data_IF_301255724493
#
_entry.id   IF_301255724493
#
_cell.length_a   1.000
_cell.length_b   1.000
_cell.length_c   1.000
_cell.angle_alpha   90.00
_cell.angle_beta   90.00
_cell.angle_gamma   90.00
#
_symmetry.space_group_name_H-M   'P 1'
#
loop_
_entity.id
_entity.type
_entity.pdbx_description
1 polymer ?
#
# COMPACT_ATOMS: atom_id res chain seq x y z
N UNK A 1 -31.46 -40.74 15.06
CA UNK A 1 -30.46 -40.43 15.41
C UNK A 1 -30.22 -38.80 15.15
N UNK A 2 -29.03 -38.63 16.52
CA UNK A 2 -28.47 -37.43 16.73
C UNK A 2 -27.87 -36.82 15.52
N UNK A 3 -28.09 -35.53 15.34
CA UNK A 3 -27.61 -34.40 14.24
C UNK A 3 -25.85 -35.13 13.68
N UNK A 4 -25.07 -35.56 14.70
CA UNK A 4 -23.56 -34.95 15.09
C UNK A 4 -22.82 -35.77 14.24
N UNK A 5 -23.16 -37.41 14.07
CA UNK A 5 -22.50 -38.21 13.32
C UNK A 5 -22.42 -37.95 11.96
N UNK A 6 -21.09 -37.19 11.48
CA UNK A 6 -20.15 -36.65 10.28
C UNK A 6 -19.36 -35.68 10.55
N UNK A 7 -19.53 -35.05 11.86
CA UNK A 7 -18.29 -33.66 11.54
C UNK A 7 -17.32 -34.72 12.64
N UNK A 8 -16.51 -35.04 11.53
CA UNK A 8 -14.63 -35.34 12.64
C UNK A 8 -14.34 -33.69 12.57
N UNK A 9 -13.75 -33.48 13.86
CA UNK A 9 -12.84 -32.05 14.16
C UNK A 9 -11.63 -32.57 13.30
N UNK A 10 -10.98 -31.42 12.46
CA UNK A 10 -9.97 -31.88 11.95
C UNK A 10 -8.58 -31.97 13.24
N UNK A 11 -7.82 -33.00 13.00
CA UNK A 11 -6.78 -33.25 14.19
C UNK A 11 -6.61 -31.90 14.93
N UNK A 12 -6.99 -31.58 16.15
CA UNK A 12 -6.14 -30.69 17.05
C UNK A 12 -4.55 -30.97 17.22
N UNK A 13 -4.12 -29.85 16.12
CA UNK A 13 -2.70 -29.66 16.42
C UNK A 13 -2.38 -29.00 17.81
N UNK A 14 -1.72 -29.45 18.65
CA UNK A 14 -0.98 -28.62 19.52
C UNK A 14 -0.68 -27.22 19.21
N UNK A 15 -0.72 -25.92 19.21
CA UNK A 15 0.04 -25.19 19.13
C UNK A 15 1.41 -25.03 19.58
N UNK A 16 1.86 -25.71 19.96
CA UNK A 16 2.87 -26.17 21.23
C UNK A 16 4.17 -26.92 20.31
N UNK A 17 3.60 -27.96 19.09
CA UNK A 17 3.94 -28.72 18.21
C UNK A 17 4.21 -27.92 17.20
N UNK A 18 3.78 -26.57 16.76
CA UNK A 18 3.68 -25.60 15.96
C UNK A 18 5.27 -25.07 15.84
N UNK A 19 6.09 -24.83 14.90
CA UNK A 19 7.54 -24.53 14.90
C UNK A 19 7.25 -23.17 14.60
N UNK A 20 6.11 -22.35 16.03
CA UNK A 20 6.31 -21.07 15.88
C UNK A 20 7.33 -20.33 16.73
N UNK A 21 7.81 -20.96 17.41
CA UNK A 21 9.75 -20.47 18.08
C UNK A 21 10.53 -20.58 17.11
N UNK A 22 10.82 -20.93 15.96
CA UNK A 22 11.60 -20.82 15.32
C UNK A 22 11.20 -19.45 13.88
N UNK A 23 10.70 -19.01 14.46
CA UNK A 23 10.03 -18.00 13.37
C UNK A 23 11.22 -16.66 13.79
N UNK A 24 11.96 -16.13 12.22
CA UNK A 24 13.23 -15.72 12.79
C UNK A 24 14.61 -16.02 13.32
N UNK A 25 14.71 -17.52 13.09
CA UNK A 25 16.02 -18.06 13.42
C UNK A 25 16.63 -18.69 11.86
N UNK A 26 18.04 -19.03 11.71
CA UNK A 26 19.04 -19.09 10.61
C UNK A 26 18.22 -20.30 9.88
N UNK A 27 17.40 -21.03 10.92
CA UNK A 27 16.86 -22.02 9.81
C UNK A 27 15.38 -21.56 9.24
N UNK A 28 14.59 -20.57 9.72
CA UNK A 28 13.55 -20.38 9.10
C UNK A 28 13.88 -19.21 7.90
N UNK A 29 14.88 -18.87 7.81
CA UNK A 29 15.97 -17.93 6.99
C UNK A 29 16.24 -18.67 5.95
N UNK A 30 16.78 -20.40 5.97
CA UNK A 30 17.04 -20.98 4.90
C UNK A 30 16.32 -21.72 4.70
N UNK A 31 14.92 -21.81 5.55
CA UNK A 31 13.74 -22.47 4.57
C UNK A 31 13.25 -21.27 3.35
N UNK A 32 12.90 -20.46 4.09
CA UNK A 32 12.82 -19.23 3.16
C UNK A 32 13.16 -19.00 1.60
N UNK A 33 14.54 -19.10 1.98
CA UNK A 33 15.90 -19.00 1.06
C UNK A 33 16.02 -19.89 -0.17
N UNK A 34 15.00 -21.21 0.42
CA UNK A 34 14.89 -22.65 -0.18
C UNK A 34 13.87 -22.11 -1.06
N UNK A 35 12.68 -21.54 -0.41
CA UNK A 35 11.14 -21.75 -1.04
C UNK A 35 11.20 -20.61 -2.56
N UNK A 36 12.13 -19.45 -1.79
CA UNK A 36 12.66 -18.04 -2.82
C UNK A 36 12.87 -18.45 -3.97
N UNK A 37 13.80 -19.55 -4.09
CA UNK A 37 14.68 -19.96 -5.25
C UNK A 37 13.59 -21.25 -6.12
N UNK A 38 12.68 -21.31 -5.21
CA UNK A 38 11.72 -22.64 -6.51
C UNK A 38 10.37 -21.53 -6.78
N UNK A 39 10.19 -20.37 -6.07
CA UNK A 39 9.19 -19.72 -6.40
C UNK A 39 9.45 -18.98 -7.93
N UNK A 40 8.44 -19.66 -8.95
CA UNK A 40 8.11 -18.79 -10.15
C UNK A 40 8.37 -17.47 -10.32
N UNK A 41 7.42 -16.35 -9.47
CA UNK A 41 7.47 -15.48 -9.73
C UNK A 41 8.99 -14.70 -9.37
N UNK A 42 9.63 -14.99 -8.63
CA UNK A 42 11.24 -14.78 -8.61
C UNK A 42 12.15 -15.11 -9.31
N UNK A 43 12.29 -16.38 -9.11
CA UNK A 43 13.04 -17.23 -10.51
C UNK A 43 12.57 -17.22 -12.14
N UNK A 44 12.71 -16.17 -12.39
CA UNK A 44 12.63 -15.63 -13.72
C UNK A 44 13.64 -15.02 -14.67
N UNK A 45 14.96 -15.09 -13.95
CA UNK A 45 15.72 -14.44 -14.72
C UNK A 45 16.01 -13.15 -14.41
N UNK A 46 14.59 -12.08 -14.06
CA UNK A 46 15.20 -10.95 -14.27
C UNK A 46 15.61 -10.05 -12.94
N UNK A 47 14.46 -10.98 -11.81
CA UNK A 47 14.30 -10.23 -10.34
C UNK A 47 15.89 -10.40 -9.66
N UNK A 48 16.26 -9.02 -9.30
CA UNK A 48 17.48 -8.72 -8.65
C UNK A 48 19.01 -8.44 -9.50
N UNK A 49 18.62 -8.51 -11.13
CA UNK A 49 19.15 -8.18 -11.89
C UNK A 49 19.27 -7.26 -12.91
N UNK A 50 18.30 -7.15 -13.02
CA UNK A 50 17.65 -5.65 -14.11
C UNK A 50 17.15 -4.91 -13.44
N UNK A 51 16.84 -3.66 -13.38
CA UNK A 51 16.26 -2.36 -12.76
C UNK A 51 14.73 -2.57 -13.48
N UNK A 52 13.60 -1.95 -12.90
CA UNK A 52 12.61 -2.28 -13.22
C UNK A 52 11.59 -2.14 -12.40
N UNK A 53 10.54 -1.58 -12.23
CA UNK A 53 9.09 -2.27 -11.77
C UNK A 53 8.64 -3.31 -12.18
N UNK A 54 8.14 -4.69 -10.85
CA UNK A 54 7.59 -5.41 -11.03
C UNK A 54 6.49 -5.44 -9.70
N UNK A 55 5.27 -6.17 -10.35
CA UNK A 55 3.88 -5.99 -9.52
C UNK A 55 3.69 -7.75 -9.33
N UNK A 56 3.37 -8.24 -8.34
CA UNK A 56 2.42 -9.26 -8.22
C UNK A 56 1.36 -9.08 -7.63
N UNK A 57 0.39 -10.04 -8.03
CA UNK A 57 -1.22 -10.31 -6.86
C UNK A 57 -1.24 -11.42 -6.25
N UNK A 58 -1.40 -11.27 -5.24
CA UNK A 58 -1.93 -12.55 -4.41
C UNK A 58 -3.25 -13.08 -4.33
N UNK A 59 -3.42 -14.47 -4.94
CA UNK A 59 -4.31 -15.07 -5.02
C UNK A 59 -4.37 -16.45 -4.91
N UNK A 60 -5.16 -17.05 -4.07
CA UNK A 60 -5.42 -18.30 -3.24
C UNK A 60 -4.03 -18.79 -2.91
N UNK A 61 -2.58 -17.75 -1.99
CA UNK A 61 -1.63 -17.68 -1.96
C UNK A 61 -0.44 -17.68 -2.65
N UNK A 62 -0.75 -17.44 -3.69
CA UNK A 62 0.31 -17.52 -4.79
C UNK A 62 0.71 -16.28 -5.48
N UNK A 63 1.75 -16.41 -6.02
CA UNK A 63 2.41 -14.81 -5.98
C UNK A 63 2.14 -14.70 -8.09
N UNK A 64 0.94 -14.22 -8.41
CA UNK A 64 0.72 -14.01 -9.74
C UNK A 64 1.46 -12.69 -10.25
N UNK A 65 1.89 -13.20 -11.34
CA UNK A 65 2.71 -12.05 -12.23
C UNK A 65 1.00 -10.63 -12.43
N UNK A 66 1.19 -9.19 -12.17
CA UNK A 66 0.69 -8.62 -12.89
C UNK A 66 0.76 -8.29 -13.98
N UNK A 67 -0.19 -7.84 -14.95
CA UNK A 67 -0.08 -7.74 -16.24
C UNK A 67 0.21 -6.47 -16.18
N UNK A 68 1.25 -5.93 -17.25
CA UNK A 68 2.44 -4.61 -17.51
C UNK A 68 1.51 -3.49 -18.13
N UNK A 69 0.39 -3.83 -18.40
CA UNK A 69 -0.88 -2.86 -19.16
C UNK A 69 -1.78 -2.21 -17.46
N UNK A 70 -1.39 -2.87 -16.76
CA UNK A 70 -2.07 -3.41 -15.88
C UNK A 70 -1.33 -2.61 -14.58
N UNK A 71 -0.34 -2.27 -14.59
CA UNK A 71 0.50 -1.31 -13.76
C UNK A 71 -0.18 -0.20 -12.87
N UNK A 72 0.27 0.60 -11.89
CA UNK A 72 -0.66 1.62 -11.27
C UNK A 72 -2.79 0.89 -10.93
N UNK A 73 -2.99 -0.19 -11.16
CA UNK A 73 -4.62 -0.77 -11.13
C UNK A 73 -4.28 -1.21 -9.97
N UNK A 74 -4.74 -1.27 -8.95
CA UNK A 74 -5.29 -2.12 -7.12
C UNK A 74 -6.66 -2.50 -7.13
N UNK A 75 -6.94 -3.41 -6.56
CA UNK A 75 -8.16 -4.20 -6.29
C UNK A 75 -8.18 -3.55 -4.52
N UNK A 76 -9.57 -3.09 -4.10
CA UNK A 76 -9.33 -3.07 -2.31
C UNK A 76 -9.73 -4.38 -1.69
N UNK A 77 -10.05 -5.39 -2.42
CA UNK A 77 -10.55 -6.08 -1.80
C UNK A 77 -9.24 -7.35 -1.86
N UNK A 78 -7.99 -6.91 -2.06
CA UNK A 78 -6.63 -7.95 -2.83
C UNK A 78 -5.20 -7.47 -1.87
N UNK A 79 -4.43 -8.19 -2.38
CA UNK A 79 -3.00 -7.87 -1.64
C UNK A 79 -2.62 -7.91 -3.00
N UNK A 80 -0.87 -6.92 -3.27
CA UNK A 80 0.02 -6.98 -3.88
C UNK A 80 1.31 -7.26 -3.22
N UNK A 81 2.25 -7.11 -4.15
CA UNK A 81 3.42 -7.27 -3.91
C UNK A 81 3.91 -6.59 -5.30
N UNK A 82 4.54 -5.40 -4.60
CA UNK A 82 5.33 -4.33 -5.66
C UNK A 82 7.24 -4.25 -5.44
N UNK A 83 7.74 -4.60 -6.79
CA UNK A 83 9.39 -4.65 -6.46
C UNK A 83 9.89 -3.83 -7.19
N UNK A 84 10.22 -2.53 -6.73
CA UNK A 84 11.11 -1.44 -7.70
C UNK A 84 12.39 -1.60 -7.22
N UNK A 85 13.31 -1.71 -8.73
CA UNK A 85 15.11 -1.85 -8.45
C UNK A 85 15.07 -0.90 -9.21
N UNK A 86 16.18 -0.07 -8.50
CA UNK A 86 16.80 1.36 -9.18
C UNK A 86 18.28 1.06 -9.29
N UNK A 87 19.15 1.40 -9.89
CA UNK A 87 20.63 1.68 -9.93
C UNK A 87 21.31 2.34 -9.11
N UNK A 88 21.50 2.46 -8.42
CA UNK A 88 22.62 3.61 -7.38
C UNK A 88 23.99 3.48 -7.24
N UNK A 89 24.84 4.26 -7.49
CA UNK A 89 26.23 4.54 -7.24
C UNK A 89 26.24 4.66 -6.04
N UNK A 90 27.16 3.48 -5.77
CA UNK A 90 28.03 2.72 -4.47
C UNK A 90 28.63 4.13 -4.14
N UNK A 91 29.28 4.43 -3.03
CA UNK A 91 30.50 5.15 -2.45
C UNK A 91 32.08 5.27 -3.66
N UNK A 92 32.08 3.87 -3.65
CA UNK A 92 33.45 3.41 -4.28
C UNK A 92 33.27 3.18 -5.93
N UNK A 93 32.19 3.77 -6.21
CA UNK A 93 31.95 4.27 -7.93
C UNK A 93 31.26 2.66 -8.80
N UNK A 94 30.78 1.85 -7.67
CA UNK A 94 30.08 0.53 -8.13
C UNK A 94 28.70 0.69 -8.72
N UNK A 95 28.38 0.44 -9.50
CA UNK A 95 26.88 0.29 -10.11
C UNK A 95 26.30 -0.79 -9.25
N UNK A 96 25.46 -0.50 -8.09
CA UNK A 96 24.34 -1.50 -7.80
C UNK A 96 22.74 -1.45 -7.67
N UNK A 97 22.32 -2.61 -7.20
CA UNK A 97 20.98 -2.41 -7.58
C UNK A 97 20.52 -2.38 -5.75
N UNK A 98 19.91 -1.49 -5.53
CA UNK A 98 18.55 -1.02 -5.18
C UNK A 98 17.54 -1.30 -4.83
N UNK A 99 16.75 -1.67 -3.77
CA UNK A 99 15.38 -2.72 -3.99
C UNK A 99 14.47 -1.92 -2.96
N UNK A 100 13.53 -1.88 -3.66
CA UNK A 100 12.12 -1.01 -2.44
C UNK A 100 11.23 -2.05 -2.76
N UNK A 101 10.24 -2.94 -1.93
CA UNK A 101 9.92 -3.89 -1.81
C UNK A 101 8.39 -3.51 -1.18
N UNK A 102 7.22 -3.31 -1.58
CA UNK A 102 6.11 -2.35 -0.98
C UNK A 102 5.16 -3.89 -1.34
N UNK A 103 4.51 -4.12 -0.25
CA UNK A 103 3.23 -4.83 -0.17
C UNK A 103 1.79 -3.93 0.20
N UNK A 104 1.20 -4.38 -0.46
CA UNK A 104 0.04 -2.86 -1.00
C UNK A 104 -1.25 -3.80 -0.47
N UNK A 105 -1.94 -3.33 0.91
CA UNK A 105 -3.12 -4.34 1.53
C UNK A 105 -3.93 -3.57 1.12
N UNK A 106 -5.07 -4.02 0.82
CA UNK A 106 -6.47 -3.28 0.52
C UNK A 106 -7.47 -3.21 1.69
N UNK A 107 -8.48 -2.52 1.29
CA UNK A 107 -8.91 -1.94 2.21
C UNK A 107 -10.05 -3.33 2.58
N UNK A 108 -10.07 -4.08 2.17
CA UNK A 108 -11.03 -5.42 2.02
C UNK A 108 -10.46 -6.35 1.40
N UNK A 109 -9.07 -6.11 2.22
CA UNK A 109 -8.14 -7.37 1.72
C UNK A 109 -8.48 -8.78 2.39
N UNK A 110 -8.34 -10.27 2.27
CA UNK A 110 -8.52 -10.84 3.60
C UNK A 110 -7.59 -11.39 3.99
N UNK A 111 -7.65 -11.96 5.34
CA UNK A 111 -6.40 -12.26 6.44
C UNK A 111 -5.63 -12.91 6.17
N UNK A 112 -5.90 -14.12 5.03
CA UNK A 112 -4.69 -15.19 4.51
C UNK A 112 -3.97 -14.46 3.22
N UNK A 113 -4.55 -13.38 1.95
CA UNK A 113 -4.08 -12.38 1.38
C UNK A 113 -2.89 -11.63 2.30
N UNK A 114 -3.21 -11.02 3.13
CA UNK A 114 -2.72 -10.17 3.56
C UNK A 114 -1.07 -10.56 4.38
N UNK A 115 -1.82 -11.72 4.57
CA UNK A 115 -0.73 -12.99 6.01
C UNK A 115 0.19 -13.67 4.37
N UNK A 116 -0.12 -13.37 4.03
CA UNK A 116 1.06 -14.05 2.35
C UNK A 116 1.84 -13.11 1.90
N UNK A 117 0.90 -11.96 1.66
CA UNK A 117 1.63 -10.82 0.93
C UNK A 117 2.68 -10.48 2.18
N UNK A 118 2.73 -10.24 3.49
CA UNK A 118 3.79 -9.84 4.20
C UNK A 118 4.85 -11.20 4.39
N UNK A 119 4.50 -12.33 4.17
CA UNK A 119 5.38 -13.76 4.16
C UNK A 119 6.22 -13.89 2.67
N UNK A 120 5.75 -13.73 1.52
CA UNK A 120 6.17 -13.87 0.61
C UNK A 120 7.26 -12.37 0.16
N UNK A 121 7.12 -10.90 0.99
CA UNK A 121 7.65 -9.80 1.16
C UNK A 121 9.22 -10.58 1.60
N UNK A 122 8.64 -11.07 2.78
CA UNK A 122 10.35 -11.51 3.40
C UNK A 122 10.90 -12.53 2.78
N UNK A 123 10.37 -13.45 2.04
CA UNK A 123 10.83 -14.61 0.82
C UNK A 123 11.28 -13.79 0.15
N UNK A 124 10.80 -12.76 -0.65
CA UNK A 124 11.64 -12.08 -1.85
C UNK A 124 13.05 -11.24 -1.04
N UNK A 125 12.55 -10.63 -0.16
CA UNK A 125 13.78 -9.71 0.28
C UNK A 125 15.02 -11.51 0.73
N UNK A 126 14.76 -11.86 1.48
CA UNK A 126 15.69 -13.20 1.53
C UNK A 126 16.43 -13.58 -0.20
N UNK A 127 15.54 -13.47 -1.46
CA UNK A 127 15.94 -13.99 -2.48
C UNK A 127 16.92 -12.76 -2.53
N UNK A 128 16.77 -11.68 -2.70
CA UNK A 128 17.55 -10.57 -2.83
C UNK A 128 18.48 -10.05 -1.72
N UNK A 129 19.06 -11.62 -1.16
CA UNK A 129 19.97 -11.12 -0.06
C UNK A 129 20.10 -10.41 1.30
N UNK A 130 18.72 -10.29 1.94
CA UNK A 130 18.15 -9.63 2.43
C UNK A 130 18.45 -7.70 2.22
N UNK A 131 18.95 -7.73 0.95
CA UNK A 131 19.39 -6.00 0.60
C UNK A 131 18.00 -4.93 0.44
N UNK A 132 17.06 -5.61 0.29
CA UNK A 132 15.69 -4.56 0.08
C UNK A 132 15.05 -4.05 1.45
N UNK A 133 14.84 -2.92 1.13
CA UNK A 133 13.72 -1.62 1.86
C UNK A 133 12.77 -2.63 1.48
N UNK A 134 11.68 -2.84 3.35
CA UNK A 134 10.38 -3.36 3.09
C UNK A 134 9.41 -2.46 3.41
N UNK A 135 8.33 -2.03 2.54
CA UNK A 135 7.28 -1.19 2.71
C UNK A 135 6.23 -1.73 3.22
N UNK A 136 5.51 -1.63 3.93
CA UNK A 136 4.08 -1.64 4.57
C UNK A 136 3.14 -0.61 3.78
N UNK A 137 2.40 -0.86 2.82
CA UNK A 137 1.24 -0.20 2.11
C UNK A 137 -0.09 0.23 2.31
N UNK A 138 -0.84 0.43 3.03
CA UNK A 138 -2.38 0.55 3.30
C UNK A 138 -3.37 1.18 2.13
N UNK A 139 -3.88 1.03 1.39
CA UNK A 139 -4.51 1.49 0.70
C UNK A 139 -5.29 3.18 1.54
N UNK A 140 -5.99 3.11 2.56
CA UNK A 140 -6.28 4.48 3.02
C UNK A 140 -4.88 5.53 3.27
N UNK A 141 -3.97 5.30 3.55
CA UNK A 141 -2.87 6.30 3.57
C UNK A 141 -1.52 5.58 2.85
N UNK A 142 -1.31 5.11 1.48
CA UNK A 142 -0.07 5.04 0.82
C UNK A 142 1.18 5.83 1.07
N UNK A 143 2.34 5.77 1.17
CA UNK A 143 3.35 6.68 1.13
C UNK A 143 4.08 7.29 0.26
N UNK A 144 4.65 8.28 -0.08
CA UNK A 144 4.93 9.48 -0.96
C UNK A 144 5.46 8.85 -2.19
N UNK A 145 6.00 7.71 -1.69
CA UNK A 145 7.23 6.83 -1.93
C UNK A 145 6.61 6.05 -3.39
N UNK A 146 5.61 5.47 -2.83
CA UNK A 146 4.77 4.09 -2.93
C UNK A 146 3.79 4.76 -4.18
N UNK A 147 3.18 6.23 -3.52
CA UNK A 147 2.45 7.40 -5.21
C UNK A 147 3.44 7.29 -6.05
N UNK A 148 4.21 7.83 -5.83
CA UNK A 148 5.67 8.36 -6.70
C UNK A 148 6.08 6.96 -7.87
N UNK A 149 5.41 5.77 -7.73
CA UNK A 149 5.79 4.83 -8.51
C UNK A 149 5.38 4.90 -9.98
N UNK A 150 4.00 5.41 -9.77
CA UNK A 150 2.60 5.46 -10.53
C UNK A 150 2.13 6.88 -10.52
N UNK A 151 2.67 7.25 -12.24
CA UNK A 151 2.24 8.49 -12.53
C UNK A 151 0.56 8.57 -12.42
N UNK A 152 -0.12 7.84 -12.47
CA UNK A 152 -1.67 7.12 -12.21
C UNK A 152 -1.57 5.82 -11.75
N UNK A 153 -2.49 6.38 -10.38
CA UNK A 153 -2.76 4.73 -9.53
C UNK A 153 -4.53 5.03 -9.59
N UNK A 154 -4.86 3.80 -9.95
CA UNK A 154 -6.32 3.37 -10.06
C UNK A 154 -6.81 2.32 -8.85
N UNK A 155 -7.79 2.71 -8.13
CA UNK A 155 -8.10 1.85 -6.61
C UNK A 155 -9.94 1.12 -7.17
N UNK A 156 -9.77 -0.05 -7.58
CA UNK A 156 -10.93 -0.39 -7.91
C UNK A 156 -11.52 -1.17 -6.68
N UNK A 157 -13.26 -0.81 -6.67
CA UNK A 157 -13.80 -1.89 -6.00
C UNK A 157 -13.74 -3.86 -6.50
N UNK A 158 -14.09 -4.58 -5.83
CA UNK A 158 -13.68 -6.11 -5.64
C UNK A 158 -12.56 -6.85 -6.04
N UNK A 159 -11.93 -7.66 -6.16
CA UNK A 159 -11.02 -8.42 -5.76
C UNK A 159 -10.91 -10.14 -6.57
N UNK A 160 -9.86 -10.66 -6.20
CA UNK A 160 -9.89 -12.49 -6.78
C UNK A 160 -10.86 -13.15 -5.20
N UNK A 161 -10.94 -14.42 -5.99
CA UNK A 161 -11.57 -15.33 -4.41
C UNK A 161 -10.29 -16.05 -3.96
N UNK A 162 -10.40 -15.67 -2.66
CA UNK A 162 -9.99 -16.01 -1.29
C UNK A 162 -9.45 -17.56 -1.37
N UNK A 163 -8.41 -17.57 -0.47
CA UNK A 163 -8.35 -19.29 -0.03
C UNK A 163 -8.90 -19.72 0.89
N UNK A 164 -9.48 -18.47 1.82
CA UNK A 164 -10.60 -18.78 3.03
C UNK A 164 -11.89 -18.90 3.14
N UNK A 165 -12.44 -17.79 1.69
CA UNK A 165 -13.39 -18.25 1.59
C UNK A 165 -14.25 -17.91 -0.14
N UNK A 166 -15.07 -18.70 -0.29
CA UNK A 166 -15.46 -18.75 -1.85
C UNK A 166 -16.46 -17.32 -2.03
N UNK A 167 -16.07 -17.15 -2.70
CA UNK A 167 -16.64 -15.53 -3.65
C UNK A 167 -17.27 -16.74 -4.82
N UNK A 168 -18.68 -16.34 -4.47
CA UNK A 168 -19.54 -17.01 -5.47
C UNK A 168 -19.40 -16.14 -6.88
N UNK A 169 -18.91 -16.89 -7.83
CA UNK A 169 -18.59 -15.63 -9.09
C UNK A 169 -20.36 -15.40 -9.29
N UNK A 170 -20.39 -14.06 -9.34
CA UNK A 170 -21.71 -13.39 -10.02
C UNK A 170 -22.47 -14.07 -11.43
N UNK A 171 -23.23 -15.11 -11.31
CA UNK A 171 -23.44 -15.56 -12.55
C UNK A 171 -23.94 -14.55 -13.48
N UNK A 172 -24.21 -13.80 -13.08
CA UNK A 172 -25.08 -11.81 -14.27
C UNK A 172 -23.67 -11.32 -13.77
N UNK A 173 -22.86 -10.44 -14.67
CA UNK A 173 -22.62 -9.02 -14.27
C UNK A 173 -23.27 -8.10 -14.38
N UNK A 174 -24.43 -7.81 -13.06
CA UNK A 174 -25.16 -6.82 -12.86
C UNK A 174 -24.23 -5.11 -13.17
N UNK A 175 -25.92 -4.64 -14.05
CA UNK A 175 -25.20 -3.57 -14.32
C UNK A 175 -24.89 -2.51 -13.46
N UNK A 176 -23.63 -2.68 -12.77
CA UNK A 176 -23.15 -1.83 -11.63
C UNK A 176 -22.54 -1.03 -11.80
N UNK A 177 -23.80 -0.03 -11.41
CA UNK A 177 -23.28 1.76 -11.58
C UNK A 177 -22.12 1.95 -10.95
N UNK A 178 -20.46 2.24 -12.06
CA UNK A 178 -19.77 2.43 -11.39
C UNK A 178 -19.23 3.86 -10.93
N UNK A 179 -19.12 4.57 -10.39
CA UNK A 179 -18.46 5.77 -9.76
C UNK A 179 -17.36 6.10 -9.35
N UNK A 180 -16.33 6.57 -10.45
CA UNK A 180 -14.75 6.82 -10.20
C UNK A 180 -14.76 8.06 -9.68
N UNK A 181 -14.24 8.69 -8.78
CA UNK A 181 -13.17 9.65 -8.67
C UNK A 181 -11.93 10.03 -8.98
N UNK A 182 -11.92 11.04 -9.51
CA UNK A 182 -10.03 11.58 -9.93
C UNK A 182 -9.99 13.01 -9.44
N UNK A 183 -8.90 12.85 -9.03
CA UNK A 183 -8.10 13.91 -7.92
C UNK A 183 -6.73 14.39 -8.26
N UNK A 184 -6.06 15.02 -7.86
CA UNK A 184 -4.59 14.80 -8.08
C UNK A 184 -3.86 14.33 -7.24
N UNK A 185 -2.60 13.67 -7.27
CA UNK A 185 -1.77 13.54 -6.57
C UNK A 185 -0.81 14.10 -5.91
N UNK A 186 -0.44 14.92 -5.15
CA UNK A 186 0.85 16.00 -4.92
C UNK A 186 1.90 14.98 -4.67
N UNK A 187 1.91 13.12 -4.30
CA UNK A 187 2.77 12.82 -4.18
C UNK A 187 4.05 12.50 -5.35
N UNK A 188 2.77 12.21 -6.50
CA UNK A 188 3.47 11.92 -7.82
C UNK A 188 3.81 13.10 -8.97
N UNK A 189 4.01 14.46 -8.25
CA UNK A 189 4.78 15.69 -8.66
C UNK A 189 3.47 16.09 -9.07
N UNK A 190 3.59 17.17 -9.93
CA UNK A 190 2.82 18.28 -10.54
C UNK A 190 1.38 17.49 -11.66
N UNK A 191 1.74 16.37 -12.28
CA UNK A 191 1.01 15.57 -13.26
C UNK A 191 0.62 14.29 -12.36
N UNK A 192 0.72 14.27 -11.06
CA UNK A 192 0.04 12.60 -10.66
C UNK A 192 -0.87 13.03 -10.47
N UNK A 193 -2.30 11.98 -10.95
CA UNK A 193 -3.70 11.45 -10.19
C UNK A 193 -3.81 10.26 -9.49
N UNK A 194 -4.84 10.38 -9.09
CA UNK A 194 -5.29 9.22 -8.62
C UNK A 194 -7.03 9.19 -9.08
N UNK A 195 -7.36 8.19 -9.30
CA UNK A 195 -8.56 6.96 -9.85
C UNK A 195 -9.05 6.42 -8.76
N UNK A 196 -10.08 6.92 -8.09
CA UNK A 196 -10.24 6.25 -7.15
C UNK A 196 -11.94 5.49 -7.07
N UNK A 197 -12.16 3.85 -6.99
CA UNK A 197 -13.80 3.61 -6.99
C UNK A 197 -14.60 4.19 -5.96
N UNK A 198 -15.23 5.22 -6.04
CA UNK A 198 -16.32 5.18 -5.44
C UNK A 198 -17.66 4.73 -4.68
N UNK A 199 -18.39 4.79 -3.52
CA UNK A 199 -20.09 4.69 -3.66
C UNK A 199 -20.79 5.16 -4.38
N UNK A 200 -21.95 4.79 -5.19
CA UNK A 200 -22.12 5.31 -6.33
C UNK A 200 -23.32 6.24 -5.78
N UNK A 201 -23.10 7.48 -4.94
CA UNK A 201 -23.75 8.01 -4.55
C UNK A 201 -23.36 9.47 -4.39
N UNK A 202 -24.90 10.71 -4.69
CA UNK A 202 -24.87 11.74 -4.47
C UNK A 202 -23.86 12.70 -3.82
N UNK A 203 -23.70 11.75 -2.57
CA UNK A 203 -22.50 12.22 -1.07
C UNK A 203 -21.37 11.97 -1.51
N UNK A 204 -20.99 11.14 -2.35
CA UNK A 204 -19.25 10.88 -3.01
C UNK A 204 -19.22 11.96 -4.10
N UNK A 205 -19.86 12.87 -4.29
CA UNK A 205 -19.36 13.95 -4.92
C UNK A 205 -18.60 15.16 -4.15
N UNK A 206 -17.74 15.79 -4.84
CA UNK A 206 -17.05 17.19 -4.32
C UNK A 206 -17.11 18.05 -5.63
N UNK A 207 -16.99 19.34 -5.40
CA UNK A 207 -17.04 20.24 -5.75
C UNK A 207 -15.73 20.54 -6.61
N UNK A 208 -14.75 19.95 -6.01
CA UNK A 208 -13.49 20.70 -6.30
C UNK A 208 -12.75 19.12 -7.66
N UNK A 209 -13.25 18.43 -7.89
CA UNK A 209 -12.91 16.76 -8.47
C UNK A 209 -14.00 16.86 -9.24
N UNK A 210 -13.26 15.77 -10.16
CA UNK A 210 -13.55 15.39 -11.67
C UNK A 210 -14.52 13.27 -11.11
N UNK A 211 -15.43 13.39 -11.82
CA UNK A 211 -16.12 12.12 -11.54
C UNK A 211 -16.66 11.24 -12.94
N UNK A 212 -16.14 10.12 -13.20
CA UNK A 212 -16.70 9.08 -14.28
C UNK A 212 -17.60 8.50 -13.43
N UNK A 213 -19.05 8.47 -14.29
CA UNK A 213 -19.84 7.55 -14.02
C UNK A 213 -20.20 6.52 -14.74
N UNK A 214 -19.99 5.40 -15.13
CA UNK A 214 -20.57 4.14 -16.13
C UNK A 214 -21.60 3.79 -15.97
N UNK A 215 -22.44 3.46 -16.49
CA UNK A 215 -24.02 3.06 -16.30
C UNK A 215 -24.51 2.04 -17.15
N UNK A 216 -23.13 1.67 -17.62
CA UNK A 216 -23.23 0.64 -18.96
C UNK A 216 -22.97 1.08 -20.12
N UNK A 217 -24.30 1.39 -20.45
CA UNK A 217 -24.26 1.55 -22.07
C UNK A 217 -23.75 3.05 -22.30
N UNK A 218 -23.98 4.01 -21.17
CA UNK A 218 -23.40 5.66 -21.25
C UNK A 218 -22.29 6.27 -20.34
N UNK A 219 -21.45 6.65 -20.64
CA UNK A 219 -20.41 7.27 -19.63
C UNK A 219 -20.73 8.37 -19.31
N UNK A 220 -20.80 9.04 -18.39
CA UNK A 220 -21.07 10.40 -17.79
C UNK A 220 -20.03 10.43 -16.94
N UNK A 221 -19.34 11.76 -17.70
CA UNK A 221 -18.45 13.08 -16.92
C UNK A 221 -18.72 14.36 -16.17
N UNK A 222 -18.83 14.12 -14.78
CA UNK A 222 -18.86 15.21 -14.15
C UNK A 222 -18.31 16.09 -13.68
N UNK A 223 -18.04 17.30 -14.57
CA UNK A 223 -16.87 18.09 -13.73
C UNK A 223 -17.42 19.48 -12.74
N UNK A 224 -16.71 19.15 -11.53
CA UNK A 224 -16.80 19.93 -10.39
C UNK A 224 -16.65 21.51 -10.73
N UNK A 225 -17.41 21.95 -10.12
CA UNK A 225 -16.85 23.92 -10.49
C UNK A 225 -15.25 24.21 -10.15
N UNK A 226 -14.90 23.34 -9.02
CA UNK A 226 -13.68 24.15 -8.42
C UNK A 226 -12.73 23.06 -9.39
N UNK A 227 -13.07 22.00 -9.56
CA UNK A 227 -12.06 20.80 -10.33
C UNK A 227 -10.62 21.59 -11.44
N UNK A 228 -9.88 21.04 -11.43
CA UNK A 228 -8.62 21.35 -11.95
C UNK A 228 -8.52 20.85 -13.26
N UNK A 229 -7.92 21.43 -14.11
CA UNK A 229 -7.38 21.26 -15.78
C UNK A 229 -6.67 19.86 -15.65
N UNK A 230 -6.02 19.10 -15.09
CA UNK A 230 -5.30 18.15 -15.31
C UNK A 230 -6.63 17.44 -14.67
N UNK A 231 -6.87 17.32 -13.76
CA UNK A 231 -7.77 16.10 -13.15
C UNK A 231 -9.09 16.18 -14.64
N UNK A 232 -9.36 17.23 -15.31
CA UNK A 232 -10.38 17.31 -16.72
C UNK A 232 -9.31 16.36 -17.37
N UNK A 233 -8.44 16.37 -17.92
CA UNK A 233 -7.26 16.13 -18.22
C UNK A 233 -7.38 14.47 -18.84
N UNK A 234 -7.71 14.03 -17.48
CA UNK A 234 -6.90 12.81 -17.00
C UNK A 234 -8.62 11.91 -17.24
N UNK A 235 -9.56 12.47 -16.56
CA UNK A 235 -10.70 11.98 -16.63
C UNK A 235 -11.27 11.82 -18.24
N UNK A 236 -10.50 12.43 -19.44
CA UNK A 236 -10.91 12.55 -20.45
C UNK A 236 -10.04 11.61 -20.96
N UNK A 237 -9.28 11.31 -20.23
CA UNK A 237 -8.04 9.96 -20.84
C UNK A 237 -8.68 8.75 -20.53
N UNK A 238 -9.15 8.28 -19.26
CA UNK A 238 -10.01 6.93 -18.58
C UNK A 238 -10.64 6.64 -19.37
N UNK A 239 -11.58 7.80 -19.75
CA UNK A 239 -12.94 7.91 -20.36
C UNK A 239 -12.74 7.13 -22.16
N UNK A 240 -11.84 7.59 -22.53
CA UNK A 240 -11.42 7.18 -23.52
C UNK A 240 -10.68 5.68 -23.84
N UNK A 241 -9.88 5.26 -22.73
CA UNK A 241 -9.74 4.08 -22.40
C UNK A 241 -10.73 2.85 -22.10
N UNK A 242 -11.90 3.57 -21.53
CA UNK A 242 -12.90 2.29 -20.89
C UNK A 242 -14.03 2.58 -22.61
N UNK A 243 -13.93 3.58 -23.79
CA UNK A 243 -14.97 3.86 -24.90
C UNK A 243 -13.98 2.69 -25.68
N UNK A 244 -12.63 2.22 -26.09
CA UNK A 244 -12.17 1.52 -26.40
C UNK A 244 -12.72 0.48 -26.53
N UNK A 245 -12.98 0.05 -24.91
CA UNK A 245 -13.22 -1.40 -24.45
C UNK A 245 -14.40 -1.66 -24.92
N UNK A 246 -15.62 -0.84 -24.37
CA UNK A 246 -17.15 -1.00 -24.41
C UNK A 246 -17.98 -0.68 -25.42
N UNK A 247 -17.47 0.45 -26.56
CA UNK A 247 -17.78 1.26 -27.22
C UNK A 247 -19.60 2.00 -26.67
N UNK A 248 -19.33 2.62 -26.09
CA UNK A 248 -20.43 3.48 -24.69
C UNK A 248 -20.41 4.69 -25.00
N UNK A 249 -21.63 5.26 -25.26
CA UNK A 249 -21.73 6.94 -25.88
C UNK A 249 -21.20 7.17 -24.11
N UNK A 250 -20.25 8.80 -24.61
CA UNK A 250 -20.22 9.41 -23.35
C UNK A 250 -20.47 11.21 -23.44
N UNK A 251 -21.04 11.23 -22.36
CA UNK A 251 -21.19 12.55 -22.49
C UNK A 251 -20.38 13.89 -20.32
N UNK A 252 -20.12 14.22 -21.34
CA UNK A 252 -19.22 15.22 -20.15
C UNK A 252 -20.02 16.31 -19.74
N UNK A 253 -20.08 16.64 -18.63
CA UNK A 253 -21.01 18.03 -17.83
C UNK A 253 -20.52 18.29 -17.06
N UNK A 254 -20.56 20.07 -16.95
CA UNK A 254 -19.91 20.29 -15.85
C UNK A 254 -20.98 20.93 -15.03
N UNK A 255 -20.97 20.74 -13.53
CA UNK A 255 -21.48 20.97 -12.69
C UNK A 255 -22.56 21.88 -12.90
N UNK A 256 -22.13 22.98 -13.21
CA UNK A 256 -22.89 24.68 -13.33
C UNK A 256 -23.59 24.42 -14.51
N UNK A 257 -23.91 23.12 -15.44
CA UNK A 257 -25.24 23.40 -16.13
C UNK A 257 -26.15 22.83 -15.65
N UNK A 258 -27.39 22.60 -16.19
CA UNK A 258 -28.92 22.08 -16.23
C UNK A 258 -28.55 20.65 -16.03
N UNK A 259 -28.01 19.98 -16.91
CA UNK A 259 -28.06 18.93 -17.63
C UNK A 259 -27.27 17.95 -16.04
N UNK A 260 -26.17 18.50 -15.27
CA UNK A 260 -25.66 18.03 -13.84
C UNK A 260 -26.39 17.28 -13.36
N UNK A 261 -27.61 17.94 -13.17
CA UNK A 261 -28.93 17.00 -12.16
C UNK A 261 -29.11 15.64 -12.36
N UNK A 262 -29.11 15.31 -13.90
CA UNK A 262 -29.46 14.21 -14.26
C UNK A 262 -28.11 13.04 -13.74
N UNK A 263 -26.93 13.44 -13.66
CA UNK A 263 -25.76 12.80 -12.90
C UNK A 263 -26.41 12.67 -11.69
N UNK A 264 -26.83 13.45 -10.85
CA UNK A 264 -27.06 13.71 -8.98
C UNK A 264 -28.00 12.65 -9.29
N UNK A 265 -29.41 12.46 -9.95
CA UNK A 265 -30.16 11.77 -10.03
C UNK A 265 -29.87 10.47 -9.83
N UNK A 266 -28.97 9.98 -10.81
CA UNK A 266 -28.94 9.00 -11.48
C UNK A 266 -27.93 8.32 -9.91
N UNK A 267 -27.41 9.31 -9.49
CA UNK A 267 -26.87 8.61 -8.11
C UNK A 267 -27.59 8.77 -6.76
N UNK A 268 -28.68 8.85 -7.29
CA UNK A 268 -29.41 8.50 -5.89
C UNK A 268 -30.25 9.87 -5.20
N UNK A 269 -29.95 11.14 -6.33
CA UNK A 269 -30.57 12.10 -5.73
C UNK A 269 -32.04 12.62 -6.01
N UNK A 270 -32.50 13.23 -5.01
CA UNK A 270 -33.71 14.18 -5.01
C UNK A 270 -34.07 15.44 -5.18
N UNK A 271 -35.16 16.01 -5.96
CA UNK A 271 -35.33 17.55 -5.52
C UNK A 271 -34.77 18.07 -4.68
N UNK A 272 -34.69 17.75 -3.47
CA UNK A 272 -34.02 18.52 -2.34
C UNK A 272 -32.55 18.75 -2.29
N UNK A 273 -31.71 17.45 -2.96
CA UNK A 273 -30.71 17.54 -3.14
C UNK A 273 -29.90 18.98 -3.61
N UNK A 274 -29.09 19.29 -3.19
CA UNK A 274 -28.00 20.59 -3.72
C UNK A 274 -27.54 19.97 -4.60
N UNK A 275 -27.78 21.73 -5.27
CA UNK A 275 -26.85 21.45 -6.76
C UNK A 275 -24.97 22.22 -6.98
N UNK A 276 -25.46 22.36 -5.48
CA UNK A 276 -23.78 23.18 -5.25
C UNK A 276 -23.33 22.56 -3.64
N UNK A 277 -21.88 23.08 -3.38
CA UNK A 277 -21.57 22.84 -1.84
C UNK A 277 -21.38 21.42 -1.79
N UNK A 278 -21.14 20.61 -2.83
CA UNK A 278 -21.00 18.56 -2.64
C UNK A 278 -19.66 19.12 -2.28
N UNK A 279 -19.55 18.57 -1.32
CA UNK A 279 -18.14 17.82 -0.21
C UNK A 279 -18.21 16.30 0.74
N UNK A 280 -16.76 15.61 0.04
CA UNK A 280 -16.82 14.22 0.36
C UNK A 280 -15.55 14.13 0.46
N UNK A 281 -14.55 13.88 1.83
CA UNK A 281 -13.50 13.13 2.07
C UNK A 281 -13.24 12.26 0.86
N UNK A 282 -12.14 12.83 0.62
CA UNK A 282 -10.89 11.78 -0.50
C UNK A 282 -10.81 10.75 0.30
N UNK A 283 -10.90 9.30 -0.45
CA UNK A 283 -10.70 8.32 0.02
C UNK A 283 -8.84 7.29 0.40
N UNK A 284 -7.77 8.86 0.24
CA UNK A 284 -6.82 8.50 0.55
C UNK A 284 -6.61 9.89 1.34
N UNK A 285 -5.76 9.36 2.48
CA UNK A 285 -5.63 10.27 3.25
C UNK A 285 -4.31 10.88 3.11
N UNK A 286 -3.74 12.32 2.28
CA UNK A 286 -2.63 12.55 1.72
C UNK A 286 -2.29 13.39 3.51
N UNK A 287 -1.08 12.59 3.84
CA UNK A 287 0.02 13.46 5.30
C UNK A 287 0.50 14.53 4.86
N UNK A 288 -0.49 15.44 5.22
CA UNK A 288 0.91 16.85 5.78
C UNK A 288 1.85 16.56 6.90
N UNK A 289 2.65 16.90 6.48
CA UNK A 289 3.86 17.17 7.10
C UNK A 289 3.50 18.01 8.39
N UNK A 290 2.97 17.85 9.37
CA UNK A 290 2.91 18.90 10.50
C UNK A 290 4.58 18.91 11.28
N UNK A 291 4.67 19.77 11.19
CA UNK A 291 6.71 20.18 11.73
C UNK A 291 6.67 20.02 12.71
N UNK A 292 6.53 18.68 12.76
CA UNK A 292 6.84 18.30 14.07
C UNK A 292 8.48 17.34 13.89
N UNK A 293 9.22 17.80 15.28
CA UNK A 293 10.71 17.17 15.34
C UNK A 293 10.76 15.66 15.25
N UNK A 294 11.60 15.00 13.89
CA UNK A 294 11.53 13.35 14.27
C UNK A 294 12.19 13.25 15.32
N UNK A 295 12.10 11.96 15.99
CA UNK A 295 12.48 11.10 17.29
C UNK A 295 12.93 10.15 16.87
N UNK A 296 14.26 9.71 16.94
CA UNK A 296 14.76 8.60 16.93
C UNK A 296 14.66 7.72 17.99
N UNK A 297 14.60 6.49 18.24
CA UNK A 297 14.58 5.49 18.99
C UNK A 297 15.52 4.50 18.93
N UNK A 298 16.34 3.86 20.56
CA UNK A 298 17.41 2.75 19.98
C UNK A 298 16.29 1.63 20.54
N UNK A 299 16.41 0.93 19.93
CA UNK A 299 16.31 -0.87 20.25
C UNK A 299 17.35 -1.73 20.56
N UNK A 300 18.03 -1.93 21.88
CA UNK A 300 19.49 -2.26 22.08
C UNK A 300 19.17 -3.58 23.46
N UNK A 301 20.00 -4.27 23.25
CA UNK A 301 20.50 -5.55 24.68
C UNK A 301 21.83 -5.49 24.93
N UNK A 302 22.74 -4.55 24.57
CA UNK A 302 23.51 -3.99 25.65
C UNK A 302 23.95 -4.06 26.81
N UNK A 303 22.39 -3.60 27.49
CA UNK A 303 22.67 -3.42 29.11
C UNK A 303 22.47 -4.51 29.64
N UNK A 304 22.27 -6.00 29.02
CA UNK A 304 22.05 -7.65 29.64
C UNK A 304 20.16 -7.62 29.53
N UNK A 305 19.50 -6.41 29.09
CA UNK A 305 17.60 -6.62 29.03
C UNK A 305 17.59 -5.86 27.87
N UNK A 306 16.68 -6.45 26.54
CA UNK A 306 16.27 -5.62 25.68
C UNK A 306 15.42 -4.67 26.08
N UNK A 307 16.13 -2.86 25.99
CA UNK A 307 15.59 -2.08 25.94
C UNK A 307 15.07 -1.08 24.53
N UNK A 308 13.96 -0.06 24.58
CA UNK A 308 13.58 0.60 23.90
C UNK A 308 13.41 2.24 24.63
N UNK A 309 14.13 3.05 24.17
CA UNK A 309 14.04 4.56 24.25
C UNK A 309 14.54 5.45 23.61
N UNK A 310 13.91 6.76 23.48
CA UNK A 310 14.42 7.87 23.21
C UNK A 310 15.75 8.08 22.84
N UNK A 311 16.31 7.92 21.69
CA UNK A 311 17.93 8.45 22.07
C UNK A 311 18.24 10.03 21.27
N UNK A 312 17.63 10.44 20.24
CA UNK A 312 17.53 11.78 19.76
C UNK A 312 16.21 12.36 19.23
N UNK A 313 15.78 13.95 19.73
CA UNK A 313 14.69 14.47 19.28
C UNK A 313 15.00 15.25 18.83
N UNK A 314 15.19 15.93 17.44
CA UNK A 314 15.57 16.85 16.69
C UNK A 314 14.95 17.23 15.15
N UNK A 315 14.89 18.13 14.30
CA UNK A 315 14.57 18.46 13.47
C UNK A 315 15.54 17.55 11.70
N UNK A 316 16.41 17.22 12.33
CA UNK A 316 17.52 16.29 11.41
C UNK A 316 18.02 15.42 12.47
N UNK A 317 17.90 14.22 11.58
CA UNK A 317 18.64 13.05 11.98
C UNK A 317 19.98 12.43 11.12
N UNK A 318 20.89 12.62 11.41
CA UNK A 318 21.87 11.68 10.54
C UNK A 318 22.30 10.77 10.40
N UNK A 319 23.09 9.96 9.44
CA UNK A 319 23.07 8.73 9.19
C UNK A 319 24.37 8.24 10.52
N UNK A 320 25.08 9.56 11.04
CA UNK A 320 25.94 9.36 12.12
C UNK A 320 25.52 8.86 13.78
N UNK A 321 23.91 8.84 13.75
CA UNK A 321 23.36 8.98 14.94
C UNK A 321 22.69 7.43 15.05
N UNK A 322 22.93 6.83 13.95
CA UNK A 322 22.84 5.03 13.72
C UNK A 322 24.02 4.14 14.11
N UNK A 323 23.78 3.32 14.85
CA UNK A 323 25.01 2.53 15.10
C UNK A 323 24.85 0.95 15.14
N UNK A 324 25.55 0.57 13.85
CA UNK A 324 25.81 -1.40 13.24
C UNK A 324 25.08 -2.54 14.22
N UNK A 325 25.40 -1.50 15.62
CA UNK A 325 25.11 -3.11 16.64
C UNK A 325 24.39 -3.14 17.22
N UNK A 326 23.14 -1.98 16.98
CA UNK A 326 21.69 -2.10 17.22
C UNK A 326 20.41 -1.60 16.11
N UNK A 327 19.11 -1.87 16.91
CA UNK A 327 18.08 -1.76 16.19
C UNK A 327 17.61 0.08 16.38
N UNK A 328 17.48 0.94 15.05
CA UNK A 328 16.68 1.76 15.37
C UNK A 328 15.15 2.18 14.87
N UNK A 329 14.72 2.73 15.15
CA UNK A 329 13.14 3.57 15.27
C UNK A 329 13.18 5.05 14.80
N UNK A 330 13.13 5.32 13.94
CA UNK A 330 13.27 7.10 13.45
C UNK A 330 11.64 7.34 13.51
N UNK A 331 10.96 7.95 13.92
CA UNK A 331 9.76 8.76 13.75
C UNK A 331 9.73 9.62 12.87
N UNK A 332 9.73 10.00 11.28
CA UNK A 332 9.71 11.23 10.55
C UNK A 332 8.70 12.57 10.67
N UNK A 333 8.41 12.55 11.98
CA UNK A 333 7.18 13.28 12.06
C UNK A 333 5.77 13.18 11.18
N UNK A 334 5.63 11.76 11.57
CA UNK A 334 4.22 11.35 11.20
C UNK A 334 3.95 11.46 9.64
N UNK A 335 5.41 11.15 9.07
CA UNK A 335 5.10 11.22 7.51
C UNK A 335 5.47 9.67 7.04
N UNK A 336 6.54 8.47 7.61
CA UNK A 336 6.57 7.44 8.01
C UNK A 336 7.45 7.15 9.26
N UNK A 337 6.93 5.89 9.74
CA UNK A 337 7.93 5.38 10.75
C UNK A 337 8.82 4.05 9.98
N UNK A 338 10.18 4.44 10.04
CA UNK A 338 11.11 3.49 9.72
C UNK A 338 11.96 2.74 10.89
N UNK A 339 12.22 1.42 10.24
CA UNK A 339 13.12 0.95 11.35
C UNK A 339 14.18 0.72 10.36
N UNK A 340 15.44 1.15 10.83
CA UNK A 340 16.88 0.77 10.56
C UNK A 340 17.60 -0.38 11.22
N UNK A 341 17.82 -1.35 10.42
CA UNK A 341 18.39 -2.54 11.29
C UNK A 341 20.07 -3.03 11.17
N UNK A 342 20.78 -2.31 11.96
CA UNK A 342 21.99 -2.72 12.16
C UNK A 342 22.78 -3.98 11.65
N UNK A 343 24.05 -3.80 10.84
CA UNK A 343 24.58 -5.21 10.37
C UNK A 343 25.23 -6.41 11.93
N UNK A 344 25.27 -5.17 12.82
CA UNK A 344 25.79 -6.17 14.05
C UNK A 344 24.60 -6.17 15.06
N UNK A 345 23.47 -6.02 14.71
CA UNK A 345 22.21 -6.05 15.68
C UNK A 345 22.12 -7.25 16.00
N UNK A 346 21.61 -7.38 17.54
CA UNK A 346 21.73 -9.12 18.09
C UNK A 346 20.20 -10.21 17.54
N UNK A 347 19.84 -10.90 17.31
CA UNK A 347 18.97 -11.72 16.93
C UNK A 347 17.89 -11.72 17.81
N UNK A 348 17.79 -10.69 19.30
CA UNK A 348 16.54 -10.67 20.09
C UNK A 348 16.30 -9.17 19.47
N UNK A 349 16.77 -8.42 19.40
CA UNK A 349 16.58 -7.08 18.43
C UNK A 349 15.82 -7.13 17.25
N UNK A 350 16.48 -8.08 16.24
CA UNK A 350 15.90 -8.25 14.87
C UNK A 350 14.52 -9.49 14.85
N UNK A 351 14.59 -10.12 15.93
CA UNK A 351 13.35 -10.71 16.39
C UNK A 351 11.94 -9.77 16.92
N UNK A 352 12.67 -8.79 17.49
CA UNK A 352 11.57 -7.69 18.42
C UNK A 352 11.16 -6.88 17.97
N UNK A 353 11.81 -5.96 16.73
CA UNK A 353 12.24 -4.64 16.22
C UNK A 353 10.30 -4.48 15.82
N UNK A 354 9.81 -5.62 15.29
CA UNK A 354 8.45 -5.14 15.08
C UNK A 354 7.45 -5.53 15.73
N UNK A 355 7.29 -5.88 16.74
CA UNK A 355 6.81 -5.84 17.82
C UNK A 355 6.85 -4.48 18.60
N UNK A 356 8.14 -3.82 18.95
CA UNK A 356 8.30 -2.72 18.96
C UNK A 356 7.77 -1.58 18.35
N UNK A 357 8.13 -1.38 16.77
CA UNK A 357 7.26 -0.61 15.79
C UNK A 357 5.41 -0.25 16.17
N UNK A 358 5.00 -1.86 15.96
CA UNK A 358 3.52 -1.60 16.38
C UNK A 358 3.35 -1.36 17.67
N UNK A 359 4.07 -1.41 19.05
CA UNK A 359 3.37 -0.84 19.98
C UNK A 359 3.78 0.32 20.21
N UNK A 360 4.73 0.95 19.59
CA UNK A 360 4.98 2.68 19.21
C UNK A 360 4.00 3.24 18.17
N UNK A 361 3.23 2.33 17.85
CA UNK A 361 2.12 2.87 16.50
C UNK A 361 1.14 3.14 17.59
N UNK A 362 1.01 1.92 18.32
CA UNK A 362 -0.04 2.07 19.54
C UNK A 362 -0.18 3.00 20.36
N UNK A 363 0.98 3.33 21.26
CA UNK A 363 1.36 4.60 22.00
C UNK A 363 0.70 5.86 21.49
N UNK A 364 1.39 5.97 19.64
CA UNK A 364 0.58 7.75 19.34
C UNK A 364 -0.41 7.42 19.11
N UNK A 365 -1.20 6.09 19.32
CA UNK A 365 -3.02 6.22 18.89
C UNK A 365 -3.49 6.52 20.39
N UNK A 366 -2.69 6.58 21.10
CA UNK A 366 -3.20 6.63 22.59
C UNK A 366 -3.01 8.50 22.97
N UNK A 367 -2.20 9.10 22.60
CA UNK A 367 -1.93 10.44 22.20
C UNK A 367 -2.96 11.69 21.76
N UNK A 368 -3.40 12.34 22.48
CA UNK A 368 -4.17 13.29 22.50
C UNK A 368 -4.08 13.80 20.29
N UNK A 369 -4.13 13.97 19.46
CA UNK A 369 -3.91 14.47 17.94
C UNK A 369 -3.76 13.45 16.63
N UNK A 370 -3.09 12.15 17.51
CA UNK A 370 -2.92 11.29 16.52
C UNK A 370 -3.26 9.86 16.41
N UNK A 371 -4.64 10.05 16.36
CA UNK A 371 -5.65 9.23 16.39
C UNK A 371 -5.14 8.49 15.22
N UNK A 372 -5.17 8.64 13.70
CA UNK A 372 -4.79 8.07 12.41
C UNK A 372 -3.28 7.64 12.48
N UNK A 373 -2.52 7.54 13.89
CA UNK A 373 -1.32 6.67 13.73
C UNK A 373 -1.21 5.44 13.45
N UNK A 374 -2.19 4.64 13.68
CA UNK A 374 -1.84 3.46 12.69
C UNK A 374 -1.91 3.52 11.19
N UNK A 375 -2.34 4.49 10.81
CA UNK A 375 -2.10 4.75 8.79
C UNK A 375 -0.66 5.09 8.85
N UNK A 376 0.20 5.06 9.87
CA UNK A 376 1.35 4.96 9.26
C UNK A 376 1.93 4.33 8.63
N UNK A 377 2.94 4.70 7.22
CA UNK A 377 3.74 4.06 6.58
C UNK A 377 4.57 3.65 7.22
N UNK A 378 4.81 2.23 7.72
CA UNK A 378 6.20 1.39 8.00
C UNK A 378 7.36 0.83 7.30
N UNK A 379 8.11 1.14 7.40
CA UNK A 379 9.39 0.67 6.34
C UNK A 379 10.53 0.34 7.49
N UNK A 380 10.60 -1.35 6.50
CA UNK A 380 12.26 -1.60 7.33
C UNK A 380 13.71 -1.85 6.41
N UNK A 381 14.55 -0.95 6.60
CA UNK A 381 16.10 -0.61 6.20
C UNK A 381 16.74 -1.34 6.80
N UNK A 382 17.93 -1.73 6.12
CA UNK A 382 18.70 -2.88 6.42
C UNK A 382 19.98 -1.73 6.42
N UNK A 383 21.40 -1.91 7.02
CA UNK A 383 22.30 -1.21 6.86
C UNK A 383 23.32 -1.57 5.43
N UNK A 384 23.74 -0.76 4.78
CA UNK A 384 24.11 -0.61 3.20
C UNK A 384 23.32 -1.12 2.47
N UNK A 385 22.27 -1.13 2.56
CA UNK A 385 21.05 -1.24 1.21
C UNK A 385 19.98 0.07 1.86
N UNK A 386 20.30 1.19 2.48
CA UNK A 386 19.83 2.13 2.85
C UNK A 386 19.03 2.76 1.09
N UNK A 387 17.63 2.97 1.12
CA UNK A 387 17.33 3.67 0.12
C UNK A 387 17.19 4.79 -0.42
N UNK A 388 16.71 5.44 -1.49
CA UNK A 388 16.60 6.66 -1.22
C UNK A 388 15.40 7.68 -1.06
N UNK A 389 14.92 6.90 -0.47
CA UNK A 389 13.68 7.27 0.77
C UNK A 389 13.73 7.31 2.06
N UNK A 390 14.67 6.39 2.41
CA UNK A 390 15.33 6.76 3.96
C UNK A 390 16.51 7.67 4.17
N UNK A 391 17.30 8.05 2.98
CA UNK A 391 18.31 9.15 2.60
C UNK A 391 17.48 9.78 2.81
N UNK A 392 16.37 10.54 1.95
CA UNK A 392 15.59 11.66 2.19
C UNK A 392 15.04 11.80 4.07
N UNK A 393 14.32 10.63 4.42
CA UNK A 393 13.88 10.73 5.51
C UNK A 393 14.78 11.22 7.06
N UNK A 394 16.38 10.82 6.89
CA UNK A 394 17.56 11.46 7.39
C UNK A 394 17.80 13.05 7.02
N UNK A 395 17.83 13.77 6.07
CA UNK A 395 18.15 14.77 5.65
C UNK A 395 16.85 15.57 5.45
N UNK A 396 16.18 15.85 5.54
CA UNK A 396 14.90 16.59 5.42
C UNK A 396 14.20 16.94 6.49
#
# INVERSE_FOLDING_TARGET
MAPNQGLVHPKEYDIKDSNVELIGSDIDHQVKYNSALTEPAWNNGVIGIEPGLFIWRIEQFEVIPWPKEKYGQFYDGDSFIILFSEKISSNDGTEKLAHDIYFWLGQHTSQDEAGTAAYKTTELDEFLKGSATQHREIQEAPSDDFLALFPRISIRSGGTRTGFRHVEEEEEPQEALTLLRVFKNPAAGANGVVVHEVEPSWKSLDDTDVFVLDVGDKIWVWQGKDCSPMEKAKAAQIVHDMTIAKHSEVEVVSQTESRSRRIVDLLGGDDETPRDGFRSKRPLALRTADQASKKLFKLSDSSGELSFGLVKEAERISHDDLESDDVFLLDDGGRAIWVWQGSGSSAAEKKNWFKVAQAYVRYLQSESGYEDAYLAPLAKVHEGSESRAFARALTA
#
